data_IF_009229286630
#
_entry.id   IF_009229286630
#
_cell.length_a   1.000
_cell.length_b   1.000
_cell.length_c   1.000
_cell.angle_alpha   90.00
_cell.angle_beta   90.00
_cell.angle_gamma   90.00
#
_symmetry.space_group_name_H-M   'P 1'
#
loop_
_entity.id
_entity.type
_entity.pdbx_description
1 polymer ?
#
# COMPACT_ATOMS: atom_id res chain seq x y z
N UNK A 1 -2.16 7.88 19.56
CA UNK A 1 -1.29 7.82 18.68
C UNK A 1 0.39 7.10 18.53
N UNK A 2 0.09 6.32 17.95
CA UNK A 2 1.47 5.19 18.52
C UNK A 2 2.72 5.78 18.13
N UNK A 3 3.88 5.94 18.40
CA UNK A 3 4.88 6.49 17.93
C UNK A 3 5.24 6.12 17.34
N UNK A 4 5.94 6.27 16.13
CA UNK A 4 6.68 5.57 15.08
C UNK A 4 7.99 4.93 15.13
N UNK A 5 8.30 3.58 15.20
CA UNK A 5 9.61 3.62 16.11
C UNK A 5 10.62 4.43 15.21
N UNK A 6 11.78 4.76 15.72
CA UNK A 6 13.15 5.20 15.46
C UNK A 6 14.17 4.66 15.26
N UNK A 7 15.09 4.17 14.16
CA UNK A 7 16.42 3.52 14.01
C UNK A 7 17.25 4.62 14.09
N UNK A 8 18.52 4.38 15.07
CA UNK A 8 19.82 5.76 15.57
C UNK A 8 20.55 5.18 14.36
N UNK A 9 21.43 5.85 13.76
CA UNK A 9 22.28 5.75 12.89
C UNK A 9 23.87 5.57 14.14
N UNK A 10 24.63 4.54 14.62
CA UNK A 10 25.50 4.62 15.45
C UNK A 10 26.29 5.65 14.67
N UNK A 11 26.70 5.64 13.49
CA UNK A 11 27.74 6.48 12.76
C UNK A 11 27.82 8.11 12.95
N UNK A 12 26.05 8.27 12.69
CA UNK A 12 26.73 9.81 12.98
C UNK A 12 25.33 10.17 14.32
N UNK A 13 24.79 9.47 15.00
CA UNK A 13 23.81 9.82 15.93
C UNK A 13 22.95 10.17 15.77
N UNK A 14 22.44 10.24 14.40
CA UNK A 14 20.95 10.83 13.93
C UNK A 14 19.88 9.42 13.74
N UNK A 15 18.53 10.02 14.55
CA UNK A 15 17.69 9.25 14.95
C UNK A 15 16.40 9.21 13.54
N UNK A 16 16.41 8.50 12.76
CA UNK A 16 14.88 8.52 11.64
C UNK A 16 14.06 7.64 11.76
N UNK A 17 12.83 8.03 10.97
CA UNK A 17 11.75 6.41 10.78
C UNK A 17 12.62 6.01 9.71
N UNK A 18 12.20 4.84 9.75
CA UNK A 18 12.52 3.24 8.42
C UNK A 18 11.69 4.23 6.92
N UNK A 19 11.30 5.29 7.06
CA UNK A 19 10.97 5.65 5.94
C UNK A 19 11.78 6.85 5.55
N UNK A 20 12.00 7.81 6.66
CA UNK A 20 13.00 9.05 6.00
C UNK A 20 14.45 8.11 6.16
N UNK A 21 14.75 7.40 6.69
CA UNK A 21 16.16 6.87 6.47
C UNK A 21 15.77 6.17 4.91
N UNK A 22 14.85 5.90 4.25
CA UNK A 22 14.93 5.09 3.06
C UNK A 22 15.33 6.80 2.49
N UNK A 23 14.49 7.21 2.33
CA UNK A 23 13.87 8.52 1.48
C UNK A 23 15.54 9.38 1.07
N UNK A 24 16.16 9.61 2.68
CA UNK A 24 17.73 9.91 2.87
C UNK A 24 18.54 9.58 2.53
N UNK A 25 18.70 7.56 2.03
CA UNK A 25 19.43 7.37 1.75
C UNK A 25 19.73 6.97 0.21
N UNK A 26 18.32 7.32 -0.53
CA UNK A 26 18.02 7.26 -1.93
C UNK A 26 17.92 5.09 -1.66
N UNK A 27 17.21 4.90 -1.17
CA UNK A 27 16.47 3.51 -0.94
C UNK A 27 15.06 3.97 -0.90
N UNK A 28 14.29 2.57 -1.45
CA UNK A 28 12.77 1.89 -0.72
C UNK A 28 12.56 1.76 0.54
N UNK A 29 11.61 2.27 0.70
CA UNK A 29 11.23 1.48 2.18
C UNK A 29 11.54 -0.16 2.38
N UNK A 30 11.01 -0.89 1.20
CA UNK A 30 11.51 -2.12 1.69
C UNK A 30 13.12 -2.75 1.16
N UNK A 31 13.70 -1.31 0.45
CA UNK A 31 15.26 -1.79 0.47
C UNK A 31 15.50 -1.48 2.15
N UNK A 32 15.38 -0.60 2.27
CA UNK A 32 15.87 -0.26 3.76
C UNK A 32 15.45 -1.16 4.44
N UNK A 33 14.41 -1.48 4.72
CA UNK A 33 13.59 -2.73 5.76
C UNK A 33 14.22 -4.33 5.49
N UNK A 34 14.77 -4.34 4.17
CA UNK A 34 15.44 -5.18 3.83
C UNK A 34 16.45 -5.68 4.60
N UNK A 35 17.78 -4.44 4.27
CA UNK A 35 18.71 -3.90 5.28
C UNK A 35 18.50 -4.17 6.62
N UNK A 36 17.62 -4.46 7.26
CA UNK A 36 17.23 -3.67 8.55
C UNK A 36 17.44 -5.47 8.86
N UNK A 37 16.52 -6.35 8.34
CA UNK A 37 16.47 -7.69 8.32
C UNK A 37 17.25 -8.33 8.29
N UNK A 38 18.17 -8.29 7.76
CA UNK A 38 19.72 -8.93 7.03
C UNK A 38 20.32 -8.89 8.06
N UNK A 39 20.56 -8.18 9.14
CA UNK A 39 20.83 -7.23 10.20
C UNK A 39 22.34 -6.74 9.98
N UNK A 40 22.78 -6.30 8.83
CA UNK A 40 23.34 -5.39 8.34
C UNK A 40 24.55 -4.82 9.09
N UNK A 41 25.58 -4.47 8.90
CA UNK A 41 26.52 -3.92 9.67
C UNK A 41 26.28 -2.08 9.40
N UNK A 42 26.82 -1.18 10.20
CA UNK A 42 26.03 -0.31 10.24
C UNK A 42 26.54 0.75 9.01
N UNK A 43 27.65 0.61 8.58
CA UNK A 43 28.08 1.08 7.16
C UNK A 43 27.36 0.74 5.86
N UNK A 44 27.26 -0.77 5.90
CA UNK A 44 25.89 -1.05 4.57
C UNK A 44 24.90 -0.47 5.19
N UNK A 45 24.06 -0.68 6.63
CA UNK A 45 22.36 -0.61 6.87
C UNK A 45 22.98 0.83 6.28
N UNK A 46 23.19 1.76 6.59
CA UNK A 46 23.66 3.13 5.78
C UNK A 46 23.99 3.65 4.30
N UNK A 47 24.60 2.82 3.86
CA UNK A 47 25.32 3.15 2.68
C UNK A 47 24.30 3.60 1.56
N UNK A 48 24.61 4.99 0.59
CA UNK A 48 23.57 5.13 -0.24
C UNK A 48 23.56 4.49 -1.30
N UNK A 49 22.33 4.09 -1.45
CA UNK A 49 21.92 3.05 -2.85
C UNK A 49 22.76 3.89 -4.02
N UNK A 50 23.74 2.76 -4.70
CA UNK A 50 23.95 3.46 -5.98
C UNK A 50 23.28 2.25 -6.97
N UNK A 51 21.62 2.32 -7.13
CA UNK A 51 21.13 2.38 -8.57
C UNK A 51 20.66 0.71 -8.32
N UNK A 52 19.97 0.09 -6.88
CA UNK A 52 19.21 -1.28 -7.48
C UNK A 52 17.79 -0.64 -7.20
N UNK A 53 17.43 0.74 -6.96
CA UNK A 53 16.15 0.98 -6.95
C UNK A 53 15.76 1.38 -8.41
N UNK A 54 14.36 1.33 -8.59
CA UNK A 54 13.68 1.57 -9.58
C UNK A 54 14.04 3.16 -10.03
N UNK A 55 14.86 3.39 -10.89
CA UNK A 55 15.36 5.30 -11.18
C UNK A 55 13.99 5.66 -10.98
N UNK A 56 14.11 6.80 -10.29
CA UNK A 56 12.81 8.09 -10.38
C UNK A 56 12.37 8.38 -11.78
N UNK A 57 11.34 8.37 -11.99
CA UNK A 57 10.60 8.70 -13.27
C UNK A 57 9.72 9.84 -13.02
N UNK A 58 10.56 10.86 -14.03
CA UNK A 58 10.11 11.96 -14.09
C UNK A 58 9.03 12.22 -15.09
N UNK A 59 7.95 13.21 -14.69
CA UNK A 59 6.98 13.92 -15.65
C UNK A 59 7.03 15.01 -15.87
N UNK A 60 6.86 16.17 -16.52
CA UNK A 60 6.66 17.39 -16.93
C UNK A 60 5.07 17.55 -17.10
N UNK A 61 4.34 18.15 -16.20
CA UNK A 61 3.16 18.86 -15.94
C UNK A 61 3.03 20.23 -16.12
N UNK A 62 2.43 21.42 -17.13
CA UNK A 62 2.64 22.37 -17.47
C UNK A 62 3.43 23.29 -16.98
N UNK A 63 4.90 22.60 -17.77
CA UNK A 63 6.45 23.36 -17.74
C UNK A 63 6.53 22.82 -16.47
N UNK A 64 6.31 21.90 -15.38
CA UNK A 64 7.14 21.81 -14.47
C UNK A 64 7.52 20.37 -14.40
N UNK A 65 8.64 19.99 -13.82
CA UNK A 65 9.18 18.55 -14.14
C UNK A 65 9.63 18.29 -12.64
N UNK A 66 8.97 16.99 -12.38
CA UNK A 66 9.15 16.55 -10.90
C UNK A 66 9.11 15.06 -11.07
N UNK A 67 9.35 14.37 -10.12
CA UNK A 67 9.23 12.67 -9.81
C UNK A 67 7.93 12.59 -9.79
N UNK A 68 7.80 11.46 -10.02
CA UNK A 68 6.22 10.87 -9.58
C UNK A 68 6.02 10.34 -8.61
N UNK A 69 7.11 10.37 -7.71
CA UNK A 69 6.78 10.48 -6.19
C UNK A 69 6.59 11.58 -5.45
N UNK A 70 7.35 12.99 -5.90
CA UNK A 70 6.67 13.84 -5.42
C UNK A 70 5.56 14.54 -5.72
N UNK A 71 5.19 14.29 -7.16
CA UNK A 71 3.79 14.79 -7.67
C UNK A 71 2.99 13.78 -7.21
N UNK A 72 3.13 12.27 -6.84
CA UNK A 72 2.16 11.54 -6.05
C UNK A 72 1.67 12.37 -4.32
N UNK A 73 3.21 12.58 -3.70
CA UNK A 73 2.52 13.41 -2.30
C UNK A 73 2.52 14.43 -2.36
N UNK A 74 2.31 15.84 -3.76
CA UNK A 74 1.55 16.61 -3.73
C UNK A 74 -0.01 16.47 -4.03
N UNK A 75 -0.53 15.65 -5.07
CA UNK A 75 -1.88 15.08 -5.45
C UNK A 75 -2.38 14.36 -4.45
N UNK A 76 -1.42 14.35 -3.15
CA UNK A 76 -2.35 13.24 -2.50
C UNK A 76 -2.56 12.00 -2.57
N UNK A 77 -1.76 11.58 -3.26
CA UNK A 77 -2.09 9.62 -4.07
C UNK A 77 -1.04 8.99 -3.89
N UNK A 78 -1.63 7.76 -3.69
CA UNK A 78 -0.44 6.81 -3.41
C UNK A 78 0.75 6.71 -4.74
N UNK A 79 1.75 6.46 -4.68
CA UNK A 79 2.41 6.39 -6.11
C UNK A 79 2.12 5.46 -7.05
N UNK A 80 1.88 4.29 -6.63
CA UNK A 80 1.14 3.17 -7.15
C UNK A 80 -0.10 3.36 -8.19
N UNK A 81 -0.78 4.17 -7.55
CA UNK A 81 -1.89 4.50 -8.22
C UNK A 81 -1.50 5.58 -9.99
N UNK A 82 -0.42 6.86 -9.72
CA UNK A 82 -0.33 7.34 -10.28
C UNK A 82 0.81 6.98 -11.32
N UNK A 83 1.50 5.71 -10.74
CA UNK A 83 2.53 4.93 -11.73
C UNK A 83 1.58 4.11 -12.73
N UNK A 84 0.55 3.40 -11.97
CA UNK A 84 -0.50 2.74 -13.05
C UNK A 84 -1.21 3.52 -14.02
N UNK A 85 -1.50 5.32 -13.81
CA UNK A 85 -2.14 5.58 -15.10
C UNK A 85 -1.67 6.08 -16.04
N UNK A 86 -0.06 6.08 -15.92
CA UNK A 86 1.19 6.66 -16.81
C UNK A 86 1.07 5.05 -17.83
N UNK A 87 1.43 3.91 -17.14
CA UNK A 87 0.91 2.74 -17.29
C UNK A 87 0.12 2.30 -18.31
N UNK A 88 -0.98 2.96 -17.75
CA UNK A 88 -2.47 2.98 -18.77
C UNK A 88 -2.74 3.75 -19.58
N UNK A 89 -1.74 4.79 -20.31
CA UNK A 89 -1.47 5.73 -21.40
C UNK A 89 -2.45 6.70 -20.74
N UNK A 90 -2.67 7.33 -19.68
CA UNK A 90 -3.70 8.34 -18.90
C UNK A 90 -2.16 9.92 -19.30
N UNK A 91 -2.64 10.93 -19.66
CA UNK A 91 -2.02 12.24 -19.73
C UNK A 91 -1.04 12.84 -18.85
N UNK A 92 0.25 13.09 -18.45
CA UNK A 92 0.92 13.58 -17.56
C UNK A 92 -0.26 14.46 -16.49
N UNK A 93 -0.25 15.23 -17.45
CA UNK A 93 -1.64 15.85 -16.53
C UNK A 93 -2.54 15.67 -15.73
N UNK A 94 -3.28 14.79 -16.36
CA UNK A 94 -4.94 13.64 -15.52
C UNK A 94 -4.24 12.95 -14.57
N UNK A 95 -2.69 12.46 -14.70
CA UNK A 95 -2.67 11.29 -13.78
C UNK A 95 -2.01 12.10 -12.79
N UNK A 96 -1.74 13.31 -12.13
CA UNK A 96 -1.55 13.87 -11.40
C UNK A 96 -2.63 14.97 -10.77
N UNK A 97 -3.30 15.50 -11.28
CA UNK A 97 -4.77 16.15 -11.38
C UNK A 97 -5.25 16.02 -11.07
N UNK A 98 -5.59 14.62 -11.36
CA UNK A 98 -7.62 14.17 -10.88
C UNK A 98 -7.40 13.07 -9.80
N UNK A 99 -8.23 13.73 -8.82
CA UNK A 99 -8.60 12.65 -8.12
C UNK A 99 -8.28 11.07 -8.27
N UNK A 100 -7.48 10.34 -7.07
CA UNK A 100 -8.28 8.89 -7.24
C UNK A 100 -9.71 8.80 -6.87
N UNK A 101 -10.35 8.00 -7.99
CA UNK A 101 -11.78 7.59 -7.30
C UNK A 101 -11.82 7.31 -6.14
N UNK A 102 -12.26 7.64 -5.07
CA UNK A 102 -12.22 6.75 -3.98
C UNK A 102 -12.68 5.44 -4.30
N UNK A 103 -11.89 4.31 -4.24
CA UNK A 103 -12.85 2.97 -4.25
C UNK A 103 -13.96 2.92 -3.76
N UNK A 104 -15.19 2.85 -4.61
CA UNK A 104 -16.31 2.29 -3.95
C UNK A 104 -15.80 1.23 -3.61
N UNK A 105 -15.44 1.48 -2.15
CA UNK A 105 -15.27 -0.43 -1.79
C UNK A 105 -15.89 -1.37 -1.98
N UNK A 106 -15.54 -2.07 -2.48
CA UNK A 106 -15.55 -3.87 -2.78
C UNK A 106 -17.23 -3.96 -2.40
N UNK A 107 -18.04 -4.11 -3.68
CA UNK A 107 -19.71 -3.78 -3.38
C UNK A 107 -20.04 -5.13 -2.20
N UNK A 108 -20.01 -5.22 -1.07
CA UNK A 108 -20.44 -6.17 0.22
C UNK A 108 -21.06 -7.31 -0.27
N UNK A 109 -20.98 -8.00 -0.67
CA UNK A 109 -22.05 -9.27 -0.95
C UNK A 109 -22.72 -9.48 0.37
N UNK A 110 -23.99 -9.44 -0.57
CA UNK A 110 -24.86 -10.07 0.35
C UNK A 110 -25.27 -11.53 0.08
N UNK A 111 -26.22 -12.53 1.14
CA UNK A 111 -26.43 -13.77 0.77
C UNK A 111 -27.33 -14.11 1.64
N UNK A 112 -28.48 -14.37 0.74
CA UNK A 112 -30.09 -15.14 1.32
C UNK A 112 -29.69 -16.25 1.53
N UNK A 113 -29.88 -16.65 3.52
CA UNK A 113 -30.29 -17.63 3.44
C UNK A 113 -31.55 -17.55 4.67
N UNK A 114 -32.39 -18.51 4.80
CA UNK A 114 -33.67 -18.71 5.81
C UNK A 114 -34.68 -17.38 5.58
N UNK A 115 -34.80 -16.74 4.54
CA UNK A 115 -35.54 -15.42 3.98
C UNK A 115 -34.84 -14.38 4.34
N UNK A 116 -33.98 -14.24 4.72
CA UNK A 116 -32.85 -12.92 4.95
C UNK A 116 -31.84 -12.94 4.23
N UNK A 117 -31.24 -11.59 3.99
CA UNK A 117 -30.68 -11.12 3.15
C UNK A 117 -29.56 -10.74 3.77
N UNK A 118 -28.12 -10.89 4.22
CA UNK A 118 -27.30 -10.38 5.10
C UNK A 118 -25.85 -11.11 4.89
N UNK A 119 -25.09 -9.46 5.22
CA UNK A 119 -23.46 -10.10 5.12
C UNK A 119 -23.13 -11.06 5.45
N UNK A 120 -21.94 -11.73 4.95
CA UNK A 120 -21.08 -13.09 5.52
C UNK A 120 -21.30 -12.48 7.02
N UNK A 121 -20.20 -11.27 7.47
CA UNK A 121 -20.17 -10.71 8.77
C UNK A 121 -21.18 -11.00 9.69
N UNK A 122 -22.13 -10.43 8.91
CA UNK A 122 -23.74 -10.39 10.02
C UNK A 122 -23.82 -11.56 10.12
N UNK A 123 -24.07 -12.20 9.18
CA UNK A 123 -24.07 -14.24 9.23
C UNK A 123 -23.39 -14.82 10.43
N UNK A 124 -21.96 -14.46 10.43
CA UNK A 124 -21.20 -14.88 11.37
C UNK A 124 -21.22 -14.58 12.55
N UNK A 125 -22.05 -13.19 12.98
CA UNK A 125 -21.92 -12.72 14.43
C UNK A 125 -23.35 -14.03 14.68
N UNK A 126 -24.12 -14.01 14.04
CA UNK A 126 -25.56 -14.81 14.49
C UNK A 126 -25.41 -16.63 14.84
N UNK A 127 -23.85 -16.83 13.31
CA UNK A 127 -23.02 -18.16 13.90
C UNK A 127 -22.28 -18.45 15.28
N UNK A 128 -21.73 -17.28 15.64
CA UNK A 128 -20.68 -17.33 16.32
C UNK A 128 -20.63 -18.00 17.54
N UNK A 129 -20.54 -18.66 17.86
CA UNK A 129 -20.65 -19.98 18.94
C UNK A 129 -20.62 -21.08 18.29
N UNK A 130 -20.73 -21.47 17.05
CA UNK A 130 -20.71 -22.66 15.90
C UNK A 130 -20.04 -22.55 14.70
N UNK A 131 -19.73 -21.49 13.98
CA UNK A 131 -18.95 -21.34 12.88
C UNK A 131 -17.91 -20.04 12.53
N UNK A 132 -17.30 -20.45 12.51
CA UNK A 132 -16.23 -18.78 12.04
C UNK A 132 -16.62 -18.22 10.79
N UNK A 133 -16.60 -17.06 10.35
CA UNK A 133 -17.14 -16.12 8.91
C UNK A 133 -16.69 -16.91 7.64
N UNK A 134 -15.39 -17.72 7.64
CA UNK A 134 -14.63 -18.21 6.60
C UNK A 134 -14.99 -19.18 6.53
N UNK A 135 -15.39 -19.85 7.43
CA UNK A 135 -16.59 -21.25 7.08
C UNK A 135 -17.58 -20.93 6.55
N UNK A 136 -18.32 -20.35 7.05
CA UNK A 136 -19.76 -20.01 6.83
C UNK A 136 -19.69 -19.30 5.48
N UNK A 137 -18.94 -18.66 5.15
CA UNK A 137 -19.01 -17.96 3.61
C UNK A 137 -18.57 -18.86 2.29
N UNK A 138 -17.72 -20.18 2.90
CA UNK A 138 -17.48 -21.32 2.27
C UNK A 138 -19.00 -22.09 2.12
N UNK A 139 -19.29 -22.35 3.41
CA UNK A 139 -20.53 -23.37 3.09
C UNK A 139 -21.60 -22.83 2.14
N UNK A 140 -22.19 -21.78 2.41
CA UNK A 140 -23.23 -20.93 1.57
C UNK A 140 -22.71 -21.16 0.11
N UNK A 141 -21.31 -20.93 -0.38
CA UNK A 141 -20.57 -20.70 -1.83
C UNK A 141 -21.23 -22.23 -2.04
N UNK A 142 -20.64 -23.63 -1.61
CA UNK A 142 -20.87 -24.61 -1.96
C UNK A 142 -22.31 -24.85 -1.92
N UNK A 143 -23.03 -24.92 -1.44
CA UNK A 143 -24.63 -24.76 -1.47
C UNK A 143 -25.60 -24.70 -2.62
N UNK A 144 -24.92 -23.50 -2.87
CA UNK A 144 -24.92 -22.99 -3.77
C UNK A 144 -24.99 -23.47 -5.54
N UNK A 145 -23.98 -24.32 -5.52
CA UNK A 145 -23.57 -24.82 -6.54
C UNK A 145 -24.11 -26.83 -7.26
N UNK A 146 -24.89 -26.58 -6.39
CA UNK A 146 -25.66 -28.40 -6.03
C UNK A 146 -26.91 -28.41 -6.65
N UNK A 147 -27.49 -27.61 -7.90
CA UNK A 147 -28.39 -27.20 -8.12
C UNK A 147 -28.60 -27.46 -9.68
#
# INVERSE_FOLDING_TARGET
MTRRKQITNPLTGEAKTMHEWADHLGLTYAGFRSRTRRNLPADELFAPSHGIGPKPQYVTVNGVTKSLRVWADEAGMCYSTVAQRLASGWTPEDTVIKPANPYPGRPRKHFEFRGEVKTAAEWAKEFTPVMSESTLAKAIRDARGAA
#
